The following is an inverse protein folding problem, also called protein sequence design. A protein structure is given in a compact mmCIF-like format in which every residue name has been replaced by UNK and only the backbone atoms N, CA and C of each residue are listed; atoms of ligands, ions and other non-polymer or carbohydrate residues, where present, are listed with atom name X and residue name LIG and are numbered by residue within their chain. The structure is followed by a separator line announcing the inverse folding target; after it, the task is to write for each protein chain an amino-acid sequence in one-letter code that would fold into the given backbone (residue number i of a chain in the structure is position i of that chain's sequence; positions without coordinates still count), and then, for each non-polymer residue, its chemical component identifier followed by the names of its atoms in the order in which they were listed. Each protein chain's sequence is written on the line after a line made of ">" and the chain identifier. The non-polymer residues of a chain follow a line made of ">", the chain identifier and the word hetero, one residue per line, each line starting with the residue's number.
data_IF_339810080901
#
_entry.id   IF_339810080901
#
_cell.length_a   1.000
_cell.length_b   1.000
_cell.length_c   1.000
_cell.angle_alpha   90.00
_cell.angle_beta   90.00
_cell.angle_gamma   90.00
#
_symmetry.space_group_name_H-M   'P 1'
#
loop_
_entity.id
_entity.type
_entity.pdbx_description
1 polymer ?
#
# COMPACT_ATOMS: atom_id res chain seq x y z
N UNK A 1 0.73 29.12 0.56
CA UNK A 1 0.71 28.79 1.51
C UNK A 1 1.19 27.78 2.63
N UNK A 2 1.85 28.11 3.63
CA UNK A 2 2.72 27.69 4.62
C UNK A 2 1.61 26.15 5.09
N UNK A 3 2.08 25.38 5.02
CA UNK A 3 1.32 24.35 5.62
C UNK A 3 2.55 23.51 6.54
N UNK A 4 2.15 24.19 8.13
CA UNK A 4 2.46 24.18 9.33
C UNK A 4 2.47 22.56 9.53
N UNK A 5 3.25 21.74 9.44
CA UNK A 5 3.42 20.21 10.41
C UNK A 5 3.04 20.35 11.67
N UNK A 6 1.84 19.48 12.33
CA UNK A 6 1.95 19.32 13.69
C UNK A 6 3.25 18.81 14.10
N UNK A 7 3.84 19.80 15.55
CA UNK A 7 4.48 19.00 16.10
C UNK A 7 4.05 18.31 17.27
N UNK A 8 4.61 16.87 17.18
CA UNK A 8 3.62 15.51 17.81
C UNK A 8 4.60 15.40 19.35
N UNK A 9 4.33 16.37 20.35
CA UNK A 9 4.55 15.85 21.44
C UNK A 9 4.18 14.33 21.98
N UNK A 10 4.63 13.39 22.23
CA UNK A 10 4.91 12.11 23.43
C UNK A 10 4.52 11.90 24.07
N UNK A 11 3.70 11.27 25.33
CA UNK A 11 3.88 11.66 27.13
C UNK A 11 3.69 9.65 26.82
N UNK A 12 5.19 8.95 27.19
CA UNK A 12 4.42 7.98 27.76
C UNK A 12 4.50 7.63 29.23
N UNK A 13 3.44 6.95 29.76
CA UNK A 13 3.47 6.56 31.00
C UNK A 13 4.14 5.21 30.87
N UNK A 14 5.46 5.12 32.03
CA UNK A 14 6.10 4.01 32.52
C UNK A 14 5.66 3.75 33.58
N UNK A 15 5.09 2.97 33.93
CA UNK A 15 5.75 1.45 35.02
C UNK A 15 5.90 1.90 36.29
N UNK A 16 6.73 2.98 36.25
CA UNK A 16 7.18 3.90 37.05
C UNK A 16 6.40 5.40 36.82
N UNK A 17 5.95 5.77 37.77
CA UNK A 17 5.15 6.94 37.87
C UNK A 17 5.84 8.55 37.38
N UNK A 18 6.74 8.42 36.66
CA UNK A 18 7.86 9.31 36.13
C UNK A 18 7.27 9.35 34.85
N UNK A 19 6.66 10.67 34.64
CA UNK A 19 6.35 11.47 33.34
C UNK A 19 7.36 12.04 32.75
N UNK A 20 8.31 11.25 31.77
CA UNK A 20 8.96 11.40 31.39
C UNK A 20 8.19 12.17 29.85
N UNK A 21 9.05 13.36 29.53
CA UNK A 21 8.81 14.67 28.85
C UNK A 21 9.78 14.65 27.44
N UNK A 22 9.76 13.92 26.34
CA UNK A 22 10.60 13.65 25.52
C UNK A 22 10.09 15.01 24.52
N UNK A 23 11.27 16.32 24.99
CA UNK A 23 10.90 17.55 23.46
C UNK A 23 11.69 16.71 22.81
N UNK A 24 11.56 16.65 21.50
CA UNK A 24 11.62 16.44 20.45
C UNK A 24 11.68 17.65 19.60
N UNK A 25 12.96 18.60 19.76
CA UNK A 25 13.76 20.01 19.04
C UNK A 25 13.87 19.06 17.42
N UNK A 26 12.70 19.47 16.51
CA UNK A 26 13.45 19.14 15.50
C UNK A 26 14.21 20.36 14.96
N UNK A 27 15.05 20.72 14.95
CA UNK A 27 16.47 21.52 15.21
C UNK A 27 16.26 21.97 13.65
N UNK A 28 15.45 23.13 13.44
CA UNK A 28 15.05 23.91 12.62
C UNK A 28 16.40 24.84 11.55
N UNK A 29 17.58 24.54 12.30
CA UNK A 29 18.76 25.26 11.81
C UNK A 29 20.18 24.36 11.84
N UNK A 30 20.63 23.58 10.72
CA UNK A 30 21.34 23.48 10.28
C UNK A 30 21.61 22.76 8.34
N UNK A 31 21.70 23.06 7.66
CA UNK A 31 21.45 23.02 6.25
C UNK A 31 22.99 22.66 6.39
N UNK A 32 23.42 21.44 6.87
CA UNK A 32 24.43 20.98 6.30
C UNK A 32 25.11 19.64 6.34
N UNK A 33 25.09 19.08 5.15
CA UNK A 33 25.74 18.10 4.78
C UNK A 33 25.88 16.54 5.32
N UNK A 34 24.74 16.30 4.12
CA UNK A 34 24.89 14.67 4.28
C UNK A 34 23.31 14.61 2.87
N UNK A 35 22.95 15.98 2.00
CA UNK A 35 22.26 15.38 0.55
C UNK A 35 23.44 15.24 -0.73
N UNK A 36 23.46 13.55 -0.51
CA UNK A 36 23.66 13.43 -1.86
C UNK A 36 22.22 13.20 -2.35
N UNK A 37 21.52 14.78 -2.65
CA UNK A 37 20.49 14.93 -3.22
C UNK A 37 20.61 14.88 -4.64
N UNK A 38 20.70 13.22 -5.22
CA UNK A 38 19.98 13.00 -6.81
C UNK A 38 18.61 13.53 -7.25
N UNK A 39 19.31 15.00 -7.49
CA UNK A 39 17.63 15.43 -7.95
C UNK A 39 17.02 14.61 -9.05
N UNK A 40 15.71 14.19 -9.08
CA UNK A 40 15.53 13.10 -9.67
C UNK A 40 15.13 13.68 -11.47
N UNK A 41 15.53 14.81 -11.50
CA UNK A 41 15.78 15.09 -12.97
C UNK A 41 16.93 14.87 -13.47
N UNK A 42 18.12 14.88 -12.56
CA UNK A 42 19.29 14.56 -13.09
C UNK A 42 19.56 13.50 -13.87
N UNK A 43 18.41 12.36 -13.53
CA UNK A 43 18.69 10.75 -14.28
C UNK A 43 18.11 10.48 -15.67
N UNK A 44 17.10 11.70 -15.80
CA UNK A 44 16.50 11.77 -16.76
C UNK A 44 16.75 12.54 -17.98
N UNK A 45 18.02 13.55 -17.55
CA UNK A 45 18.60 15.00 -17.98
C UNK A 45 18.97 14.68 -19.81
N UNK A 46 19.21 13.15 -20.19
CA UNK A 46 19.42 12.92 -21.85
C UNK A 46 18.30 12.44 -22.26
N UNK A 47 17.03 12.77 -22.12
CA UNK A 47 15.89 12.42 -22.86
C UNK A 47 14.92 14.01 -23.06
N UNK A 48 14.91 14.16 -24.34
CA UNK A 48 13.90 15.23 -25.21
C UNK A 48 12.83 15.59 -23.98
N UNK A 49 12.42 17.19 -24.12
CA UNK A 49 11.23 17.46 -23.47
C UNK A 49 10.10 16.61 -23.21
N UNK A 50 9.29 16.59 -25.17
CA UNK A 50 8.89 15.92 -24.98
C UNK A 50 8.49 14.40 -24.48
N UNK A 51 9.10 13.70 -24.65
CA UNK A 51 9.62 12.29 -24.00
C UNK A 51 8.90 12.24 -22.54
N UNK A 52 9.85 13.47 -21.64
CA UNK A 52 9.81 13.53 -20.18
C UNK A 52 8.13 13.74 -20.48
N UNK A 53 7.52 15.12 -20.94
CA UNK A 53 6.17 15.15 -21.02
C UNK A 53 5.25 14.12 -20.98
N UNK A 54 5.59 12.95 -21.57
CA UNK A 54 4.61 12.00 -22.60
C UNK A 54 4.77 10.91 -21.36
N UNK A 55 6.09 10.83 -20.81
CA UNK A 55 6.13 9.64 -19.78
C UNK A 55 6.11 10.15 -18.07
N UNK A 56 6.14 10.74 -17.82
CA UNK A 56 5.89 11.64 -16.54
C UNK A 56 4.58 12.38 -16.20
N UNK A 57 4.11 12.96 -14.91
CA UNK A 57 3.26 13.51 -14.60
C UNK A 57 3.43 14.96 -15.02
N UNK A 58 2.31 15.46 -15.46
CA UNK A 58 2.14 17.18 -15.51
C UNK A 58 2.56 17.94 -14.16
N UNK A 59 3.51 18.66 -14.43
CA UNK A 59 4.21 19.16 -13.18
C UNK A 59 5.18 18.50 -12.18
N UNK A 60 5.77 17.65 -12.71
CA UNK A 60 7.06 16.70 -12.29
C UNK A 60 8.06 17.83 -12.48
N UNK A 61 8.86 17.89 -11.10
CA UNK A 61 8.61 16.83 -9.98
C UNK A 61 7.71 17.05 -8.75
N UNK A 62 7.58 18.42 -8.91
CA UNK A 62 6.64 18.73 -7.50
C UNK A 62 5.48 18.38 -7.50
N UNK A 63 4.56 17.92 -8.63
CA UNK A 63 3.52 16.83 -8.31
C UNK A 63 3.00 15.80 -7.71
N UNK A 64 4.44 15.26 -7.61
CA UNK A 64 4.51 13.61 -6.81
C UNK A 64 5.90 13.66 -6.26
N UNK A 65 5.55 12.58 -5.22
CA UNK A 65 6.61 12.50 -4.39
C UNK A 65 7.47 12.24 -4.54
N UNK A 66 8.61 12.25 -4.09
CA UNK A 66 10.14 12.44 -4.09
C UNK A 66 10.87 11.11 -4.74
N UNK A 67 9.53 10.09 -4.10
CA UNK A 67 10.34 8.72 -4.46
C UNK A 67 9.80 7.79 -5.88
N UNK A 68 8.96 8.99 -6.55
CA UNK A 68 8.07 8.33 -7.67
C UNK A 68 8.67 7.60 -8.40
N UNK A 69 10.03 8.84 -9.09
CA UNK A 69 11.11 8.54 -9.99
C UNK A 69 11.60 6.77 -10.28
N UNK A 70 12.49 6.70 -8.98
CA UNK A 70 13.21 5.68 -8.07
C UNK A 70 12.30 4.15 -8.66
N UNK A 71 11.06 4.63 -7.83
CA UNK A 71 9.78 3.23 -7.95
C UNK A 71 9.88 2.92 -9.31
N UNK A 72 9.59 3.87 -10.51
CA UNK A 72 8.99 3.85 -11.63
C UNK A 72 10.01 3.46 -12.25
N UNK A 73 11.14 3.28 -12.25
CA UNK A 73 12.82 3.40 -12.81
C UNK A 73 12.70 1.85 -12.34
N UNK A 74 12.78 1.41 -10.94
CA UNK A 74 12.77 -0.08 -10.85
C UNK A 74 11.61 -1.32 -11.03
N UNK A 75 10.43 -0.28 -10.92
CA UNK A 75 8.92 -1.04 -11.34
C UNK A 75 9.02 -1.68 -13.03
N UNK A 76 9.69 -0.75 -13.71
CA UNK A 76 9.47 -0.83 -15.26
C UNK A 76 10.75 -2.49 -15.72
N UNK A 77 11.86 -2.67 -15.19
CA UNK A 77 12.39 -3.77 -15.45
C UNK A 77 11.59 -5.14 -14.53
N UNK A 78 11.18 -4.45 -13.73
CA UNK A 78 10.25 -5.38 -12.71
C UNK A 78 8.63 -5.97 -13.64
N UNK A 79 8.26 -5.23 -14.15
CA UNK A 79 7.02 -5.42 -15.33
C UNK A 79 7.75 -5.80 -16.48
N UNK A 80 8.61 -5.45 -17.15
CA UNK A 80 9.19 -6.48 -18.09
C UNK A 80 9.66 -7.96 -18.11
N UNK A 81 10.10 -8.35 -16.64
CA UNK A 81 10.80 -9.33 -16.45
C UNK A 81 8.91 -10.47 -16.13
N UNK A 82 8.24 -9.67 -15.75
CA UNK A 82 6.92 -10.65 -15.57
C UNK A 82 6.21 -10.92 -16.53
N UNK A 83 6.06 -9.63 -17.74
CA UNK A 83 5.53 -10.03 -19.44
C UNK A 83 6.51 -10.95 -19.55
N UNK A 84 7.45 -11.58 -19.15
CA UNK A 84 8.57 -12.53 -20.13
C UNK A 84 8.16 -13.55 -19.28
N UNK A 85 8.18 -13.97 -17.78
CA UNK A 85 7.46 -14.84 -17.02
C UNK A 85 5.76 -15.42 -17.34
N UNK A 86 5.11 -14.26 -17.52
CA UNK A 86 3.74 -14.09 -18.11
C UNK A 86 3.56 -15.13 -19.64
N UNK A 87 4.65 -15.10 -20.48
CA UNK A 87 4.24 -15.73 -21.92
C UNK A 87 5.27 -16.89 -22.07
N UNK A 88 6.27 -17.26 -20.75
CA UNK A 88 6.29 -18.33 -20.84
C UNK A 88 5.53 -19.76 -20.55
N UNK A 89 4.50 -18.99 -18.99
CA UNK A 89 3.93 -19.81 -18.75
C UNK A 89 2.64 -20.06 -19.58
N UNK A 90 2.07 -19.21 -20.19
CA UNK A 90 1.09 -19.33 -21.48
C UNK A 90 1.29 -19.61 -22.25
N UNK A 91 2.60 -20.11 -22.54
CA UNK A 91 3.01 -21.01 -23.74
C UNK A 91 3.11 -22.43 -23.21
N UNK A 92 3.07 -22.84 -22.00
CA UNK A 92 3.26 -24.15 -20.96
C UNK A 92 1.62 -24.59 -21.44
N UNK A 93 0.97 -23.41 -21.02
CA UNK A 93 -0.67 -23.55 -20.64
C UNK A 93 -1.77 -24.03 -22.21
N UNK A 94 -1.25 -22.68 -23.26
CA UNK A 94 -1.03 -23.22 -24.55
C UNK A 94 -1.03 -24.97 -25.23
N UNK A 95 0.21 -25.07 -25.11
CA UNK A 95 1.24 -26.81 -24.98
C UNK A 95 0.06 -27.69 -24.38
N UNK A 96 -0.26 -27.37 -23.24
CA UNK A 96 -1.10 -28.53 -22.81
C UNK A 96 -2.89 -28.87 -23.12
N UNK A 97 -3.28 -27.53 -24.00
CA UNK A 97 -4.89 -27.66 -24.05
C UNK A 97 -4.51 -27.96 -25.75
N UNK A 98 -3.73 -28.01 -26.25
CA UNK A 98 -3.12 -28.69 -27.57
C UNK A 98 -2.82 -29.95 -27.74
N UNK A 99 -2.01 -30.39 -27.15
CA UNK A 99 -1.88 -31.81 -26.66
C UNK A 99 -2.93 -32.58 -26.45
N UNK A 100 -4.08 -32.08 -25.67
CA UNK A 100 -5.30 -33.62 -26.15
C UNK A 100 -6.21 -33.33 -27.26
N UNK A 101 -5.35 -32.35 -28.16
CA UNK A 101 -6.75 -32.20 -29.42
C UNK A 101 -6.22 -32.22 -30.57
N UNK A 102 -4.94 -33.32 -30.46
CA UNK A 102 -4.04 -33.85 -32.07
C UNK A 102 -4.76 -34.63 -33.37
N UNK A 103 -6.09 -34.63 -33.43
CA UNK A 103 -6.91 -34.81 -34.02
C UNK A 103 -7.48 -33.27 -34.62
N UNK A 104 -7.11 -32.96 -36.02
CA UNK A 104 -7.49 -31.68 -36.62
C UNK A 104 -8.97 -31.69 -37.06
N UNK A 105 -9.86 -32.48 -36.31
CA UNK A 105 -11.14 -31.98 -36.46
C UNK A 105 -11.63 -30.64 -35.86
N UNK A 106 -12.86 -30.65 -36.62
CA UNK A 106 -13.90 -29.07 -35.45
C UNK A 106 -13.95 -29.62 -34.09
N UNK A 107 -14.30 -30.72 -33.87
CA UNK A 107 -14.81 -31.23 -32.43
C UNK A 107 -13.47 -31.13 -31.24
N UNK A 108 -12.17 -31.15 -32.19
CA UNK A 108 -10.99 -31.48 -31.17
C UNK A 108 -10.81 -29.30 -30.65
N UNK A 109 -11.56 -28.28 -31.62
CA UNK A 109 -10.85 -27.35 -31.72
C UNK A 109 -12.00 -26.72 -30.26
N UNK A 110 -13.11 -27.38 -30.75
CA UNK A 110 -14.22 -26.84 -29.58
C UNK A 110 -13.98 -27.08 -28.24
N UNK A 111 -13.33 -28.52 -27.93
CA UNK A 111 -13.29 -29.49 -26.89
C UNK A 111 -12.06 -28.63 -26.32
N UNK A 112 -10.89 -28.11 -27.21
CA UNK A 112 -10.18 -27.30 -26.25
C UNK A 112 -10.23 -25.66 -26.12
N UNK A 113 -11.19 -25.78 -26.88
CA UNK A 113 -12.41 -23.96 -26.09
C UNK A 113 -12.99 -23.81 -25.04
N UNK A 114 -13.71 -25.12 -24.81
CA UNK A 114 -14.36 -25.66 -23.89
C UNK A 114 -13.41 -25.45 -22.68
N UNK A 115 -12.83 -25.97 -23.01
CA UNK A 115 -11.59 -26.40 -21.71
C UNK A 115 -10.76 -25.35 -21.20
N UNK A 116 -10.53 -24.03 -22.02
CA UNK A 116 -9.76 -22.69 -21.84
C UNK A 116 -11.12 -21.96 -21.16
N UNK A 117 -12.32 -22.06 -21.88
CA UNK A 117 -13.11 -20.78 -20.98
C UNK A 117 -13.59 -21.62 -19.65
N UNK A 118 -13.88 -22.59 -19.13
CA UNK A 118 -14.39 -23.21 -18.21
C UNK A 118 -12.84 -23.12 -17.29
N UNK A 119 -11.95 -23.19 -17.52
CA UNK A 119 -10.58 -22.77 -16.35
C UNK A 119 -11.03 -21.23 -15.91
N UNK A 120 -11.48 -20.52 -16.91
CA UNK A 120 -11.31 -18.64 -16.42
C UNK A 120 -12.77 -18.59 -15.79
N UNK A 121 -13.94 -19.21 -16.21
CA UNK A 121 -14.89 -19.63 -15.57
C UNK A 121 -14.86 -19.77 -14.07
N UNK A 122 -14.30 -20.88 -13.63
CA UNK A 122 -13.52 -21.50 -11.96
C UNK A 122 -13.03 -19.93 -11.34
N UNK A 123 -12.30 -19.61 -12.45
CA UNK A 123 -11.34 -18.44 -11.77
C UNK A 123 -11.68 -17.30 -11.42
N UNK A 124 -13.00 -17.11 -12.10
CA UNK A 124 -13.83 -15.51 -11.90
C UNK A 124 -14.98 -16.22 -10.91
N UNK A 125 -15.12 -17.39 -10.52
CA UNK A 125 -16.12 -17.28 -9.46
C UNK A 125 -15.63 -17.18 -7.79
N UNK A 126 -13.83 -17.88 -8.18
CA UNK A 126 -13.20 -17.60 -7.24
C UNK A 126 -12.67 -16.37 -7.20
N UNK A 127 -12.86 -15.42 -7.81
CA UNK A 127 -12.23 -14.20 -7.61
C UNK A 127 -13.43 -13.31 -6.81
N UNK A 128 -14.84 -13.44 -7.33
CA UNK A 128 -15.89 -13.46 -6.73
C UNK A 128 -16.15 -13.74 -5.23
N UNK A 129 -15.84 -14.50 -4.54
CA UNK A 129 -15.71 -14.86 -3.35
C UNK A 129 -15.34 -14.10 -2.75
N UNK A 130 -13.62 -13.79 -2.77
CA UNK A 130 -12.64 -13.47 -2.70
C UNK A 130 -12.73 -11.84 -2.20
N UNK A 131 -12.80 -11.16 -3.51
CA UNK A 131 -13.33 -9.69 -3.49
C UNK A 131 -14.23 -9.60 -2.63
N UNK A 132 -15.33 -9.48 -2.78
CA UNK A 132 -16.32 -9.45 -1.73
C UNK A 132 -16.12 -9.27 -0.07
N UNK A 133 -15.25 -10.10 0.13
CA UNK A 133 -14.80 -10.54 1.83
C UNK A 133 -13.96 -9.87 2.59
N UNK A 134 -12.60 -9.45 1.47
CA UNK A 134 -11.43 -9.04 2.04
C UNK A 134 -11.21 -7.51 1.84
N UNK A 135 -11.98 -6.64 1.10
CA UNK A 135 -11.39 -5.55 0.73
C UNK A 135 -11.34 -4.89 1.46
N UNK A 136 -11.50 -4.75 3.14
CA UNK A 136 -11.32 -3.65 4.29
C UNK A 136 -9.50 -4.00 4.87
N UNK A 137 -8.84 -5.04 4.43
CA UNK A 137 -7.78 -5.29 4.82
C UNK A 137 -6.36 -4.74 4.81
N UNK A 138 -6.53 -4.20 3.15
CA UNK A 138 -5.36 -3.95 2.28
C UNK A 138 -5.01 -3.14 2.38
N UNK A 139 -5.63 -1.43 3.16
CA UNK A 139 -4.98 -0.22 3.13
C UNK A 139 -4.06 0.07 4.19
N UNK A 140 -3.71 -1.51 5.08
CA UNK A 140 -2.48 -0.65 6.08
C UNK A 140 -1.57 -1.61 5.87
N UNK A 141 -0.91 -1.94 4.91
CA UNK A 141 0.35 -2.51 4.55
C UNK A 141 0.47 -3.30 3.28
N UNK A 142 0.19 -1.53 2.09
CA UNK A 142 0.31 -2.17 0.81
C UNK A 142 1.93 -2.31 -0.08
N UNK A 143 2.54 -2.06 1.00
CA UNK A 143 4.05 -3.09 0.18
C UNK A 143 4.06 -4.77 0.60
N UNK A 144 3.79 -4.72 1.74
CA UNK A 144 3.47 -6.43 2.51
C UNK A 144 2.66 -7.09 1.30
N UNK A 145 1.39 -6.68 0.75
CA UNK A 145 -0.01 -6.79 0.31
C UNK A 145 0.88 -6.89 -1.27
N UNK A 146 1.45 -5.74 -1.70
CA UNK A 146 2.20 -6.20 -3.08
C UNK A 146 2.98 -6.90 -3.30
N UNK A 147 3.91 -7.58 -2.16
CA UNK A 147 4.97 -8.66 -2.27
C UNK A 147 4.34 -9.95 -2.08
N UNK A 148 2.91 -10.04 -1.31
CA UNK A 148 2.22 -11.28 -1.52
C UNK A 148 1.69 -11.35 -2.61
N UNK A 149 0.99 -10.54 -2.73
CA UNK A 149 0.43 -10.77 -4.45
C UNK A 149 1.54 -11.36 -5.61
N UNK A 150 2.70 -11.22 -5.63
CA UNK A 150 3.62 -12.07 -6.37
C UNK A 150 4.11 -13.07 -5.73
N UNK A 151 4.49 -13.17 -4.69
CA UNK A 151 4.60 -14.70 -4.40
C UNK A 151 3.22 -15.31 -4.88
N UNK A 152 1.91 -15.29 -4.46
CA UNK A 152 0.26 -16.18 -4.92
C UNK A 152 0.56 -16.48 -6.32
N UNK A 153 0.64 -15.23 -7.11
CA UNK A 153 1.14 -15.16 -8.58
C UNK A 153 2.01 -15.96 -9.26
N UNK A 154 3.15 -16.12 -8.67
CA UNK A 154 3.95 -17.35 -8.64
C UNK A 154 3.87 -18.16 -8.74
N UNK A 155 3.01 -18.59 -7.32
CA UNK A 155 2.35 -19.92 -6.97
C UNK A 155 1.15 -20.63 -8.02
N UNK A 156 0.76 -19.42 -8.50
CA UNK A 156 -0.24 -20.04 -9.91
C UNK A 156 0.26 -19.91 -11.01
N UNK A 157 1.55 -19.72 -11.69
CA UNK A 157 1.83 -20.12 -12.45
C UNK A 157 2.48 -21.22 -12.53
N UNK A 158 2.98 -21.85 -11.47
CA UNK A 158 3.27 -22.97 -11.40
C UNK A 158 2.41 -24.17 -11.68
N UNK A 159 0.95 -23.76 -11.57
CA UNK A 159 -0.24 -24.46 -11.85
C UNK A 159 -0.42 -24.73 -13.07
N UNK A 160 0.21 -23.46 -13.82
CA UNK A 160 -0.05 -23.42 -15.54
C UNK A 160 1.17 -24.38 -15.70
N UNK A 161 2.57 -23.91 -15.34
CA UNK A 161 3.51 -24.67 -16.01
C UNK A 161 3.38 -26.52 -16.08
N UNK A 162 2.72 -26.49 -14.87
CA UNK A 162 2.69 -28.18 -14.71
C UNK A 162 1.78 -28.96 -15.34
N UNK A 163 1.18 -27.83 -16.15
CA UNK A 163 -0.45 -28.68 -16.81
C UNK A 163 0.06 -29.32 -18.30
N UNK A 164 1.66 -28.88 -18.46
CA UNK A 164 2.08 -29.88 -19.42
C UNK A 164 2.59 -31.01 -19.48
N UNK A 165 3.09 -31.92 -17.47
CA UNK A 165 3.63 -32.53 -17.28
C UNK A 165 2.22 -33.41 -16.73
N UNK A 166 1.05 -32.71 -16.55
CA UNK A 166 -0.05 -33.96 -16.73
C UNK A 166 -1.16 -33.22 -17.11
N UNK A 167 -1.06 -33.60 -18.70
CA UNK A 167 -2.30 -33.43 -19.45
C UNK A 167 -3.53 -33.79 -18.87
N UNK A 168 -3.77 -35.16 -18.45
CA UNK A 168 -4.98 -35.43 -18.36
C UNK A 168 -6.00 -34.44 -16.65
N UNK A 169 -4.68 -33.58 -16.20
CA UNK A 169 -5.38 -32.99 -15.24
C UNK A 169 -5.40 -31.52 -15.66
N UNK A 170 -5.18 -31.17 -17.14
CA UNK A 170 -5.58 -29.73 -17.14
C UNK A 170 -6.35 -28.98 -16.61
N UNK A 171 -7.79 -29.25 -16.99
CA UNK A 171 -8.50 -28.65 -15.74
C UNK A 171 -8.74 -27.89 -15.06
N UNK A 172 -8.51 -29.24 -13.54
CA UNK A 172 -8.17 -28.84 -12.44
C UNK A 172 -6.60 -27.50 -12.21
N UNK A 173 -5.95 -28.31 -12.70
CA UNK A 173 -4.51 -27.50 -12.54
C UNK A 173 -4.85 -25.88 -13.16
N UNK A 174 -5.36 -26.14 -14.60
CA UNK A 174 -5.02 -24.94 -14.84
C UNK A 174 -6.19 -23.82 -14.53
N UNK A 175 -7.84 -24.56 -13.54
CA UNK A 175 -8.28 -23.55 -12.97
C UNK A 175 -8.01 -23.01 -11.46
N UNK A 176 -6.81 -24.00 -10.98
CA UNK A 176 -6.67 -23.48 -9.47
C UNK A 176 -4.86 -22.49 -9.69
N UNK A 177 -4.49 -22.71 -10.81
CA UNK A 177 -3.47 -21.86 -11.30
C UNK A 177 -4.37 -19.88 -11.68
N UNK A 178 -5.38 -20.11 -12.15
CA UNK A 178 -6.37 -19.56 -12.43
C UNK A 178 -6.70 -18.48 -11.36
N UNK A 179 -7.61 -19.27 -10.21
CA UNK A 179 -8.14 -19.27 -9.12
C UNK A 179 -6.89 -18.31 -8.32
N UNK A 180 -5.33 -18.69 -8.02
CA UNK A 180 -4.74 -18.37 -7.14
C UNK A 180 -4.22 -17.25 -7.76
N UNK A 181 -4.11 -17.05 -9.07
CA UNK A 181 -3.92 -15.82 -10.19
C UNK A 181 -4.68 -14.91 -9.55
N UNK A 182 -6.06 -15.05 -9.37
CA UNK A 182 -7.17 -14.50 -9.05
C UNK A 182 -6.99 -13.72 -7.75
N UNK A 183 -6.83 -14.58 -6.88
CA UNK A 183 -6.10 -13.99 -5.56
C UNK A 183 -5.15 -12.86 -5.53
N UNK A 184 -3.96 -13.30 -6.15
CA UNK A 184 -2.98 -12.75 -6.44
C UNK A 184 -3.55 -11.08 -6.66
N UNK A 185 -4.19 -10.92 -7.58
CA UNK A 185 -5.12 -9.71 -8.42
C UNK A 185 -5.66 -8.81 -7.16
N UNK A 186 -6.92 -9.59 -6.37
CA UNK A 186 -7.50 -9.10 -5.48
C UNK A 186 -6.47 -8.67 -4.38
N UNK A 187 -5.34 -9.19 -4.23
CA UNK A 187 -4.47 -8.53 -3.37
C UNK A 187 -3.56 -7.12 -3.84
N UNK A 188 -3.02 -7.88 -5.24
CA UNK A 188 -2.14 -6.10 -5.94
C UNK A 188 -3.31 -5.08 -5.85
N UNK A 189 -4.55 -4.78 -6.61
CA UNK A 189 -5.07 -3.89 -7.15
C UNK A 189 -5.72 -3.14 -6.48
N UNK A 190 -5.68 -3.30 -4.90
CA UNK A 190 -6.09 -2.15 -3.91
C UNK A 190 -4.84 -1.71 -3.38
N UNK A 191 -3.57 -2.73 -2.56
CA UNK A 191 -2.45 -2.23 -2.40
C UNK A 191 -1.60 -0.91 -3.56
N UNK A 192 -2.40 -1.33 -5.01
CA UNK A 192 -1.59 -0.77 -5.71
C UNK A 192 -2.19 1.11 -5.90
N UNK A 193 -3.66 1.06 -6.02
CA UNK A 193 -4.02 1.81 -5.51
C UNK A 193 -3.74 2.85 -4.27
N UNK A 194 -3.15 2.28 -3.06
CA UNK A 194 -2.46 3.10 -2.08
C UNK A 194 -1.74 3.36 -2.40
N UNK A 195 -0.44 3.28 -3.30
CA UNK A 195 0.68 3.62 -3.51
C UNK A 195 0.33 4.85 -4.92
N UNK A 196 0.01 4.37 -5.55
CA UNK A 196 -0.66 5.35 -6.83
C UNK A 196 -1.28 7.03 -5.89
N UNK A 197 -1.93 6.52 -5.09
CA UNK A 197 -2.44 7.88 -3.97
C UNK A 197 -1.63 8.79 -3.43
N UNK A 198 -0.65 7.81 -2.72
CA UNK A 198 0.63 8.06 -2.21
C UNK A 198 1.51 9.28 -2.93
N UNK A 199 1.39 8.07 -4.39
CA UNK A 199 1.95 9.72 -5.60
C UNK A 199 1.89 10.63 -5.63
N UNK A 200 0.34 10.90 -5.77
CA UNK A 200 -0.80 11.82 -6.02
C UNK A 200 -0.70 13.01 -5.18
N UNK A 201 0.15 13.88 -4.89
CA UNK A 201 0.56 15.11 -3.67
C UNK A 201 -0.07 15.96 -4.42
N UNK A 202 -0.41 16.39 -5.57
CA UNK A 202 -1.31 17.38 -6.11
C UNK A 202 -2.93 17.14 -6.64
N UNK A 203 -3.49 16.02 -5.92
CA UNK A 203 -4.63 15.72 -6.26
C UNK A 203 -4.92 15.12 -8.01
N UNK A 204 -3.28 14.93 -8.59
CA UNK A 204 -3.41 14.31 -9.73
C UNK A 204 -3.84 13.17 -9.88
N UNK A 205 -4.49 12.17 -8.97
CA UNK A 205 -4.69 10.98 -9.12
C UNK A 205 -4.76 10.11 -10.57
N UNK A 206 -5.41 10.66 -10.95
CA UNK A 206 -6.14 9.88 -12.61
C UNK A 206 -4.73 10.01 -13.45
N UNK A 207 -4.02 11.49 -13.30
CA UNK A 207 -2.33 11.68 -14.52
C UNK A 207 -1.77 10.63 -13.79
N UNK A 208 -0.95 10.62 -12.22
CA UNK A 208 -0.42 9.50 -12.33
C UNK A 208 -0.59 7.95 -12.55
N UNK A 209 -1.96 7.71 -12.40
CA UNK A 209 -2.51 6.43 -13.11
C UNK A 209 -2.42 6.14 -14.43
N UNK A 210 -2.53 7.15 -14.98
CA UNK A 210 -2.30 7.19 -16.78
C UNK A 210 -0.64 7.22 -17.13
N UNK A 211 0.22 7.67 -16.32
CA UNK A 211 1.39 7.75 -16.93
C UNK A 211 2.08 6.36 -16.17
N UNK A 212 2.18 5.91 -14.83
CA UNK A 212 2.15 4.66 -14.74
C UNK A 212 1.19 3.73 -16.10
N UNK A 213 0.23 3.81 -16.14
CA UNK A 213 0.01 2.75 -17.49
C UNK A 213 0.60 2.99 -18.76
N UNK A 214 1.35 4.14 -19.12
CA UNK A 214 2.05 4.36 -20.22
C UNK A 214 3.33 3.37 -19.70
N UNK A 215 4.13 3.15 -18.63
CA UNK A 215 5.20 2.23 -18.33
C UNK A 215 4.70 1.01 -18.31
N UNK A 216 3.74 0.71 -17.86
CA UNK A 216 3.22 -0.24 -17.94
C UNK A 216 3.39 -1.08 -19.43
N UNK A 217 2.74 -0.84 -20.31
CA UNK A 217 2.61 -1.21 -21.25
C UNK A 217 3.71 -1.43 -22.37
N UNK A 218 4.44 -0.10 -22.19
CA UNK A 218 5.53 -0.48 -23.10
C UNK A 218 6.76 -1.40 -22.08
N UNK A 219 6.91 -1.79 -20.73
CA UNK A 219 7.16 -3.07 -20.26
C UNK A 219 6.66 -4.44 -20.72
N UNK A 220 5.30 -4.51 -21.07
CA UNK A 220 4.67 -5.14 -21.62
C UNK A 220 4.97 -5.38 -23.09
N UNK A 221 5.11 -4.84 -23.96
CA UNK A 221 5.51 -4.86 -25.29
C UNK A 221 7.12 -5.05 -25.31
N UNK A 222 7.91 -4.98 -24.23
CA UNK A 222 9.29 -5.25 -24.32
C UNK A 222 9.08 -7.12 -23.96
N UNK A 223 8.80 -6.91 -23.08
CA UNK A 223 8.56 -8.27 -21.97
C UNK A 223 7.73 -9.22 -23.31
N UNK A 224 6.28 -9.13 -23.59
CA UNK A 224 6.09 -10.16 -24.96
C UNK A 224 7.34 -10.22 -25.83
N UNK A 225 7.81 -9.27 -26.42
CA UNK A 225 8.91 -9.63 -27.41
C UNK A 225 10.25 -9.97 -27.02
N UNK A 226 10.75 -10.25 -26.14
CA UNK A 226 11.78 -10.96 -25.57
C UNK A 226 10.92 -12.15 -24.91
N UNK A 227 10.19 -12.51 -24.70
CA UNK A 227 9.29 -14.16 -24.19
C UNK A 227 9.06 -14.75 -25.47
N UNK A 228 9.01 -13.72 -26.33
CA UNK A 228 8.38 -14.83 -27.75
C UNK A 228 10.04 -15.15 -28.29
N UNK A 229 11.20 -14.55 -28.12
CA UNK A 229 12.53 -14.48 -28.73
C UNK A 229 12.77 -15.51 -27.81
N UNK A 230 12.48 -15.60 -27.12
CA UNK A 230 12.82 -17.10 -26.05
C UNK A 230 12.08 -18.40 -26.58
N UNK A 231 10.83 -18.02 -26.71
CA UNK A 231 10.58 -19.53 -27.23
C UNK A 231 10.59 -19.38 -29.06
N UNK A 232 11.21 -18.77 -29.44
CA UNK A 232 12.00 -18.98 -30.87
C UNK A 232 13.00 -19.74 -31.03
N UNK A 233 13.58 -19.98 -29.54
CA UNK A 233 14.91 -20.87 -29.62
C UNK A 233 14.96 -22.09 -29.76
N UNK A 234 14.65 -22.93 -30.21
CA UNK A 234 14.71 -24.34 -30.77
C UNK A 234 14.81 -25.08 -29.32
N UNK A 235 15.86 -24.80 -28.82
CA UNK A 235 16.57 -25.65 -27.60
C UNK A 235 15.76 -25.70 -26.17
N UNK A 236 15.12 -24.49 -26.07
CA UNK A 236 14.22 -24.16 -24.95
C UNK A 236 13.01 -24.74 -24.37
N UNK A 237 12.60 -25.11 -25.98
CA UNK A 237 10.75 -25.16 -26.03
C UNK A 237 10.83 -26.90 -25.96
N UNK A 238 11.85 -27.74 -25.87
CA UNK A 238 11.20 -28.87 -26.58
C UNK A 238 11.20 -29.97 -24.91
N UNK A 239 11.15 -29.53 -24.08
CA UNK A 239 11.19 -30.10 -22.63
C UNK A 239 10.76 -29.31 -21.49
N UNK A 240 9.84 -29.76 -20.54
CA UNK A 240 9.63 -29.08 -18.95
C UNK A 240 10.28 -28.57 -18.82
N UNK A 241 11.87 -29.25 -18.93
CA UNK A 241 12.88 -28.85 -17.57
C UNK A 241 13.40 -27.90 -18.47
N UNK A 242 13.40 -27.43 -19.75
CA UNK A 242 14.46 -26.63 -20.45
C UNK A 242 13.40 -25.34 -20.64
N UNK A 243 12.06 -24.82 -20.35
CA UNK A 243 11.23 -24.02 -19.76
C UNK A 243 11.13 -23.77 -18.80
N UNK A 244 11.27 -24.69 -17.61
CA UNK A 244 10.69 -24.35 -16.34
C UNK A 244 12.16 -23.77 -15.82
N UNK A 245 13.15 -24.43 -15.93
CA UNK A 245 14.81 -23.60 -15.63
C UNK A 245 14.95 -22.20 -15.66
N UNK A 246 14.81 -21.69 -17.25
CA UNK A 246 14.84 -20.52 -17.33
C UNK A 246 13.77 -19.20 -17.24
N UNK A 247 12.19 -20.22 -16.82
CA UNK A 247 11.20 -19.50 -16.21
C UNK A 247 11.64 -19.13 -14.79
N UNK A 248 11.91 -20.20 -13.73
CA UNK A 248 12.33 -20.00 -12.59
C UNK A 248 13.19 -18.93 -12.24
N UNK A 249 14.13 -18.85 -13.10
CA UNK A 249 15.40 -17.99 -12.84
C UNK A 249 15.12 -16.74 -13.43
N UNK A 250 14.25 -16.32 -14.56
CA UNK A 250 12.97 -15.01 -14.54
C UNK A 250 12.53 -14.78 -13.19
N UNK A 251 11.64 -15.63 -12.85
CA UNK A 251 10.43 -15.51 -11.16
C UNK A 251 11.58 -15.26 -9.99
N UNK A 252 12.50 -15.70 -10.23
CA UNK A 252 13.62 -14.99 -8.93
C UNK A 252 13.81 -13.57 -9.51
N UNK A 253 14.28 -13.58 -10.63
CA UNK A 253 14.68 -11.80 -10.33
C UNK A 253 13.58 -10.89 -10.44
N UNK A 254 12.13 -11.21 -11.02
CA UNK A 254 11.00 -10.87 -10.96
C UNK A 254 10.77 -10.45 -9.59
N UNK A 255 10.66 -11.39 -8.89
CA UNK A 255 10.55 -10.91 -7.23
C UNK A 255 11.24 -10.70 -6.72
N UNK A 256 12.86 -9.92 -6.99
CA UNK A 256 13.80 -9.46 -6.15
C UNK A 256 13.80 -8.11 -7.22
N UNK A 257 13.49 -8.00 -7.83
CA UNK A 257 13.38 -6.43 -8.35
C UNK A 257 12.33 -6.17 -7.99
N UNK A 258 11.14 -6.71 -7.64
CA UNK A 258 9.63 -5.99 -6.91
C UNK A 258 9.97 -5.86 -5.92
N UNK A 259 10.68 -6.62 -4.56
CA UNK A 259 11.53 -6.23 -3.47
C UNK A 259 12.25 -5.22 -3.59
N UNK A 260 13.00 -4.62 -4.76
CA UNK A 260 13.73 -3.42 -4.51
C UNK A 260 12.91 -2.18 -4.87
N UNK A 261 12.20 -2.47 -5.90
CA UNK A 261 11.16 -1.34 -6.12
C UNK A 261 9.58 -0.88 -4.91
N UNK A 262 9.63 -1.96 -4.04
CA UNK A 262 8.94 -1.24 -2.94
C UNK A 262 9.71 -1.23 -1.67
N UNK A 263 11.41 -1.67 -1.87
CA UNK A 263 11.93 -1.10 -0.99
C UNK A 263 12.15 0.34 -1.05
N UNK A 264 11.87 1.25 -1.93
CA UNK A 264 11.90 2.59 -2.07
C UNK A 264 11.12 3.67 -1.80
N UNK A 265 10.21 2.57 -1.76
CA UNK A 265 8.92 4.01 -1.18
C UNK A 265 9.06 4.40 0.01
N UNK A 266 8.53 6.03 0.24
CA UNK A 266 8.48 6.40 1.30
C UNK A 266 7.05 6.38 1.87
N UNK A 267 6.39 5.95 2.55
CA UNK A 267 5.25 6.53 2.89
C UNK A 267 5.19 7.71 4.37
N UNK A 268 4.57 8.98 3.87
CA UNK A 268 4.36 9.71 4.43
C UNK A 268 3.79 9.11 5.72
N UNK A 269 2.84 8.33 6.48
CA UNK A 269 2.27 7.78 7.20
C UNK A 269 2.99 6.50 8.13
N UNK A 270 3.05 6.60 9.07
CA UNK A 270 3.78 5.90 10.18
C UNK A 270 3.22 4.43 9.68
N UNK A 271 3.55 3.40 9.57
CA UNK A 271 3.00 2.15 9.89
C UNK A 271 2.89 1.79 11.49
N UNK A 272 2.08 1.01 11.38
CA UNK A 272 2.04 0.82 13.23
C UNK A 272 3.13 -0.44 13.69
N UNK A 273 3.46 -0.76 12.38
CA UNK A 273 4.56 -1.87 12.74
C UNK A 273 5.88 -1.94 14.00
N UNK A 274 6.04 -0.31 13.91
CA UNK A 274 7.00 0.21 15.07
C UNK A 274 6.54 0.62 16.28
N UNK A 275 5.43 1.66 16.39
CA UNK A 275 4.81 2.55 17.44
C UNK A 275 5.44 1.78 18.75
N UNK A 276 5.97 0.56 19.04
CA UNK A 276 6.25 -0.26 20.39
C UNK A 276 7.71 0.23 20.75
N UNK A 277 8.63 0.83 19.92
CA UNK A 277 9.79 1.49 20.43
C UNK A 277 9.70 2.71 21.15
N UNK A 278 10.07 3.25 22.14
CA UNK A 278 9.62 4.51 22.85
C UNK A 278 9.97 5.55 22.33
N UNK A 279 10.89 5.61 21.22
CA UNK A 279 11.57 6.71 20.20
C UNK A 279 10.64 5.95 18.69
N UNK A 280 10.04 7.43 18.40
CA UNK A 280 9.61 7.46 16.79
C UNK A 280 10.81 7.64 15.96
N UNK A 281 11.40 6.87 15.22
CA UNK A 281 12.72 7.17 14.12
C UNK A 281 11.55 7.72 12.92
N UNK A 282 11.96 8.87 12.54
CA UNK A 282 11.29 9.76 11.21
C UNK A 282 10.75 9.04 10.31
N UNK A 283 9.80 9.00 8.85
CA UNK A 283 9.20 8.30 8.25
C UNK A 283 10.37 7.79 7.13
N UNK A 284 11.15 8.14 6.78
CA UNK A 284 12.00 7.54 5.79
C UNK A 284 13.15 6.30 6.33
N UNK A 285 13.22 6.82 7.70
CA UNK A 285 14.22 6.26 8.43
C UNK A 285 12.97 4.32 8.49
N UNK A 286 12.05 4.80 8.98
CA UNK A 286 10.87 3.46 9.27
C UNK A 286 11.04 2.72 8.27
N UNK A 287 10.67 3.65 6.86
CA UNK A 287 10.25 2.88 5.73
C UNK A 287 11.25 2.37 5.16
N UNK A 288 12.52 2.67 5.36
CA UNK A 288 14.19 1.92 4.93
C UNK A 288 14.17 1.03 5.64
N UNK A 289 13.98 0.44 6.89
CA UNK A 289 14.38 -0.25 7.72
C UNK A 289 13.11 -1.21 7.95
N UNK A 290 12.19 -0.57 7.18
CA UNK A 290 11.20 -1.93 7.02
C UNK A 290 11.01 -3.41 6.48
N UNK A 291 10.74 -4.23 7.37
CA UNK A 291 10.76 -5.67 6.83
C UNK A 291 9.41 -5.76 6.01
N UNK A 292 9.80 -5.41 4.82
CA UNK A 292 8.37 -6.41 3.81
C UNK A 292 8.13 -7.23 4.10
N UNK A 293 8.62 -8.55 4.31
CA UNK A 293 8.07 -9.73 4.94
C UNK A 293 7.22 -10.50 5.89
N UNK A 294 8.09 -9.42 7.21
CA UNK A 294 7.70 -9.74 8.26
C UNK A 294 6.08 -9.79 8.38
N UNK A 295 5.45 -10.64 9.16
CA UNK A 295 4.03 -10.62 9.51
C UNK A 295 3.64 -9.70 10.50
N UNK A 296 3.17 -8.29 9.94
CA UNK A 296 1.95 -7.54 10.74
C UNK A 296 1.30 -8.40 11.54
N UNK A 297 0.90 -7.90 12.89
CA UNK A 297 0.40 -7.80 14.01
C UNK A 297 -0.95 -6.94 13.30
N UNK A 298 -1.83 -7.01 12.46
CA UNK A 298 -3.00 -6.02 12.23
C UNK A 298 -3.84 -5.76 13.78
N UNK A 299 -3.01 -4.03 14.33
CA UNK A 299 -3.21 -3.35 15.05
C UNK A 299 -4.36 -2.68 14.68
N UNK A 300 -5.65 -2.70 14.98
CA UNK A 300 -6.81 -1.40 14.55
C UNK A 300 -7.17 -0.94 15.76
N UNK A 301 -6.06 0.34 15.86
CA UNK A 301 -6.36 1.31 16.86
C UNK A 301 -7.66 1.80 17.11
N UNK A 302 -8.17 1.96 18.10
CA UNK A 302 -9.56 2.50 18.58
C UNK A 302 -10.01 4.14 18.65
N UNK A 303 -10.05 4.61 17.73
CA UNK A 303 -9.68 6.54 18.16
C UNK A 303 -11.25 6.89 18.45
N UNK A 304 -11.16 7.20 19.94
CA UNK A 304 -12.25 8.14 20.51
C UNK A 304 -12.36 9.40 20.33
N UNK A 305 -13.12 10.09 19.88
CA UNK A 305 -12.79 11.64 19.61
C UNK A 305 -13.65 12.40 20.67
N UNK A 306 -13.66 13.36 21.16
CA UNK A 306 -14.83 13.95 22.10
C UNK A 306 -14.77 13.42 23.51
N UNK A 307 -13.98 12.70 24.48
CA UNK A 307 -14.21 12.27 25.08
C UNK A 307 -13.76 13.38 26.56
N UNK A 308 -14.34 13.21 27.48
CA UNK A 308 -14.13 14.24 28.23
C UNK A 308 -12.42 13.83 29.24
N UNK A 309 -11.38 14.74 29.83
CA UNK A 309 -10.50 14.34 30.07
C UNK A 309 -10.62 13.73 31.24
N UNK A 310 -11.42 13.70 32.25
CA UNK A 310 -11.79 12.92 33.04
C UNK A 310 -12.74 11.51 32.91
N UNK A 311 -12.53 11.12 32.02
CA UNK A 311 -13.39 9.55 31.44
C UNK A 311 -12.44 8.89 30.71
N UNK A 312 -10.96 9.39 30.52
CA UNK A 312 -9.60 8.71 29.59
C UNK A 312 -8.88 7.48 30.56
N UNK A 313 -9.00 6.74 29.90
CA UNK A 313 -8.16 5.46 30.95
C UNK A 313 -6.75 5.74 30.96
N UNK A 314 -6.13 5.86 31.89
CA UNK A 314 -4.83 6.14 32.25
C UNK A 314 -4.09 7.65 32.63
N UNK A 315 -5.47 8.32 32.68
CA UNK A 315 -5.52 9.49 33.55
C UNK A 315 -5.84 9.26 35.00
N UNK A 316 -5.03 9.19 36.12
CA UNK A 316 -4.86 9.39 37.06
C UNK A 316 -5.05 10.66 37.36
N UNK A 317 -5.88 11.23 37.87
CA UNK A 317 -7.29 12.32 38.56
C UNK A 317 -5.86 13.65 39.19
N UNK A 318 -4.43 13.50 38.72
CA UNK A 318 -3.34 14.06 39.43
C UNK A 318 -3.47 15.24 38.60
N UNK A 319 -3.97 16.37 39.51
CA UNK A 319 -4.21 17.67 38.90
C UNK A 319 -2.62 18.29 38.13
N UNK A 320 -1.56 17.41 38.43
CA UNK A 320 -0.13 17.23 38.18
C UNK A 320 0.09 17.02 36.50
N UNK A 321 -0.82 15.82 35.92
CA UNK A 321 -0.79 15.26 34.71
C UNK A 321 -1.50 15.76 34.14
N UNK A 322 -2.82 16.44 34.58
CA UNK A 322 -3.73 17.46 33.49
C UNK A 322 -2.94 18.75 33.22
N UNK A 323 -2.15 19.36 34.30
CA UNK A 323 -1.41 20.82 33.80
C UNK A 323 -0.14 20.72 32.92
N UNK A 324 0.58 19.43 33.03
CA UNK A 324 1.50 19.31 32.47
C UNK A 324 0.85 18.62 31.12
N UNK A 325 -0.49 18.01 30.86
CA UNK A 325 -0.49 17.97 29.34
C UNK A 325 -1.51 19.11 28.78
N UNK A 326 -2.01 19.82 29.54
CA UNK A 326 -2.48 21.27 29.25
C UNK A 326 -0.76 22.12 28.87
N UNK A 327 0.18 21.67 29.22
CA UNK A 327 1.25 23.00 28.44
C UNK A 327 1.74 21.92 27.91
N UNK A 328 1.85 21.23 27.81
CA UNK A 328 2.17 20.28 26.33
C UNK A 328 1.40 20.52 25.00
N UNK A 329 0.16 20.74 25.20
CA UNK A 329 -0.40 20.68 23.63
C UNK A 329 -1.23 22.39 23.98
N UNK A 330 0.02 23.03 24.78
CA UNK A 330 -1.09 24.40 24.81
C UNK A 330 -0.97 25.13 23.89
N UNK A 331 -0.38 25.22 22.63
CA UNK A 331 -0.63 25.65 20.90
C UNK A 331 -1.58 25.12 20.58
N UNK A 332 -2.13 23.44 20.94
CA UNK A 332 -3.21 22.47 19.92
C UNK A 332 -4.39 22.69 20.60
N UNK A 333 -5.48 22.88 19.59
CA UNK A 333 -6.90 22.66 20.01
C UNK A 333 -7.28 21.54 20.23
N UNK A 334 -6.38 20.48 20.30
CA UNK A 334 -6.65 19.35 21.45
C UNK A 334 -5.72 18.48 22.10
N UNK A 335 -6.21 17.54 22.58
CA UNK A 335 -5.05 16.67 23.44
C UNK A 335 -5.59 15.39 23.07
N UNK A 336 -4.22 14.68 22.72
CA UNK A 336 -4.26 13.12 22.00
C UNK A 336 -3.66 12.63 23.83
N UNK A 337 -3.98 11.67 23.82
CA UNK A 337 -3.34 10.45 24.84
C UNK A 337 -3.92 9.08 23.97
N UNK A 338 -2.76 8.36 24.50
CA UNK A 338 -2.41 6.88 24.00
C UNK A 338 -2.56 5.77 25.08
N UNK A 339 -3.30 5.18 25.33
CA UNK A 339 -3.94 4.27 26.10
C UNK A 339 -2.66 3.07 25.76
N UNK A 340 -1.54 2.45 25.57
CA UNK A 340 -0.67 1.40 25.11
C UNK A 340 -1.19 0.49 26.23
N UNK A 341 -2.03 -0.38 25.85
CA UNK A 341 -2.25 -1.80 26.48
C UNK A 341 -1.83 -2.62 24.97
N UNK A 342 -0.97 -3.34 25.08
CA UNK A 342 -0.39 -4.01 23.82
C UNK A 342 -1.60 -5.07 23.13
N UNK A 343 -2.54 -4.86 23.54
CA UNK A 343 -3.87 -5.52 22.70
C UNK A 343 -5.34 -4.98 22.62
N UNK A 344 -5.18 -3.51 23.12
CA UNK A 344 -6.11 -2.52 22.90
C UNK A 344 -5.42 -1.64 22.83
N UNK A 345 -4.77 -0.96 21.85
CA UNK A 345 -4.45 0.27 21.29
C UNK A 345 -5.29 1.31 21.25
N UNK A 346 -5.95 2.38 22.30
CA UNK A 346 -6.89 3.35 22.10
C UNK A 346 -6.36 4.88 22.07
N UNK A 347 -6.51 5.22 21.02
CA UNK A 347 -6.05 6.51 20.98
C UNK A 347 -7.61 7.72 21.38
N UNK A 348 -7.06 8.36 22.39
CA UNK A 348 -8.24 9.41 23.10
C UNK A 348 -7.81 10.91 22.55
N UNK A 349 -8.73 11.67 22.10
CA UNK A 349 -8.52 12.82 21.67
C UNK A 349 -10.11 14.13 21.92
N UNK A 350 -9.21 14.25 22.98
CA UNK A 350 -10.15 15.68 23.83
C UNK A 350 -10.52 16.90 23.09
N UNK A 351 -10.70 17.48 22.73
CA UNK A 351 -11.30 19.19 22.37
C UNK A 351 -10.82 20.17 23.19
N UNK A 352 -10.25 21.13 23.51
CA UNK A 352 -10.19 22.37 24.11
C UNK A 352 -11.10 23.20 23.91
N UNK A 353 -12.39 23.23 24.42
CA UNK A 353 -13.42 24.46 24.67
C UNK A 353 -12.87 25.56 25.54
N UNK A 354 -12.87 27.12 24.22
CA UNK A 354 -12.29 27.95 24.62
C UNK A 354 -14.18 28.66 25.50
N UNK A 355 -14.60 28.41 25.87
CA UNK A 355 -15.84 28.85 26.59
C UNK A 355 -15.90 30.66 26.59
N UNK A 356 -16.34 31.20 25.60
CA UNK A 356 -16.17 32.51 25.55
C UNK A 356 -17.23 33.42 26.88
N UNK A 357 -17.18 33.26 27.69
CA UNK A 357 -18.02 33.93 28.51
C UNK A 357 -18.17 35.23 28.46
N UNK A 358 -19.01 36.23 27.46
CA UNK A 358 -19.34 37.63 27.61
C UNK A 358 -19.75 38.06 29.01
N UNK A 359 -18.85 39.55 29.31
CA UNK A 359 -18.88 39.93 30.40
C UNK A 359 -20.31 40.18 30.79
N UNK A 360 -20.80 39.56 31.65
CA UNK A 360 -22.25 40.14 32.38
C UNK A 360 -22.16 41.22 33.01
N UNK A 361 -22.22 42.01 32.63
CA UNK A 361 -22.62 43.60 32.61
C UNK A 361 -24.05 43.85 32.73
N UNK A 362 -24.86 43.85 34.20
CA UNK A 362 -26.59 44.12 33.61
C UNK A 362 -27.02 43.19 33.71
N UNK A 363 -27.56 42.62 34.70
CA UNK A 363 -28.24 41.74 35.01
C UNK A 363 -28.66 41.10 36.53
N UNK A 364 -28.71 42.12 37.05
CA UNK A 364 -29.38 42.29 38.75
C UNK A 364 -30.43 43.12 39.01
N UNK A 365 -31.86 43.61 38.03
CA UNK A 365 -32.70 44.22 38.83
C UNK A 365 -33.57 43.97 37.31
N UNK A 366 -34.84 43.01 37.86
CA UNK A 366 -35.97 43.99 37.26
C UNK A 366 -36.78 42.24 36.63
N UNK A 367 -37.87 42.26 36.86
CA UNK A 367 -38.50 40.54 36.77
C UNK A 367 -38.52 39.36 37.39
N UNK A 368 -38.53 38.96 38.10
CA UNK A 368 -39.79 37.85 38.31
C UNK A 368 -40.76 37.90 36.94
N UNK A 369 -40.85 36.45 36.29
CA UNK A 369 -41.39 35.98 35.95
C UNK A 369 -41.03 34.51 35.33
N UNK A 370 -41.87 33.40 35.92
CA UNK A 370 -41.39 32.37 35.93
C UNK A 370 -41.30 31.64 34.05
N UNK A 371 -40.40 31.28 33.49
CA UNK A 371 -40.98 29.76 31.96
C UNK A 371 -39.51 29.06 32.09
N UNK A 372 -39.26 28.04 32.35
CA UNK A 372 -38.48 27.35 32.39
C UNK A 372 -38.10 26.94 30.72
N UNK A 373 -36.90 26.91 29.89
CA UNK A 373 -36.64 26.41 28.91
C UNK A 373 -36.83 24.99 28.42
N UNK A 374 -37.49 24.41 27.35
CA UNK A 374 -37.39 23.43 26.92
C UNK A 374 -36.30 23.25 25.84
N UNK A 375 -36.31 21.95 25.95
CA UNK A 375 -35.04 21.46 25.14
C UNK A 375 -34.54 21.64 24.02
N UNK A 376 -33.51 21.87 23.18
CA UNK A 376 -33.52 21.84 21.76
C UNK A 376 -32.43 21.02 21.20
N UNK A 377 -33.11 20.11 20.55
CA UNK A 377 -32.40 18.67 19.92
C UNK A 377 -31.40 19.22 18.57
N UNK A 378 -30.18 18.60 19.07
CA UNK A 378 -29.58 18.68 17.85
C UNK A 378 -30.08 17.58 16.94
N UNK A 379 -30.31 17.97 15.29
CA UNK A 379 -30.77 17.53 14.25
C UNK A 379 -29.62 17.22 13.21
N UNK A 380 -29.09 15.86 13.23
CA UNK A 380 -27.83 14.60 12.26
C UNK A 380 -26.84 15.41 12.22
#
# INVERSE_FOLDING_TARGET
>A
MASTIPLVSRCVLGDDLQLQTFLVEEDTSTPKRFQDSYSPDESLSWLPDTIKDFILPAGFPGSVSDDYLDYMLLQFPTNVTGWICHTLVTSSLLKAVGIGSFSGTSATASASAIRWVSKDGIGAVGRLCLGGRFGSLFDDDPKQWRMYADFIGSAGSIFYLTTQVYPDYFLPLASLGNLTKAVARGLKDPSFCVIQNHFAISGNLGEVAAKEEIWEVVAQLIGLALGILILDTPSLVKSYGVLSLPWLGMQFLHLWLRYKSLSVLQFNTINLKRVLHSTVPGCTYCNREENILTRSQFMKPKINFGLPLEKIDGVERSHFMVEALLKLYASEKYILMVNQQLEDLRFYASFKLKLHFPKRTELFQEKNELLPPQGLTWQH
#
